data_IF_726093603610
#
_entry.id   IF_726093603610
#
_cell.length_a   1.000
_cell.length_b   1.000
_cell.length_c   1.000
_cell.angle_alpha   90.00
_cell.angle_beta   90.00
_cell.angle_gamma   90.00
#
_symmetry.space_group_name_H-M   'P 1'
#
loop_
_entity.id
_entity.type
_entity.pdbx_description
1 polymer ?
#
# COMPACT_ATOMS: atom_id res chain seq x y z
N UNK A 1 2.69 7.33 -27.15
CA UNK A 1 3.25 7.05 -25.99
C UNK A 1 2.74 6.28 -24.49
N UNK A 2 3.55 5.79 -23.60
CA UNK A 2 2.92 4.84 -22.51
C UNK A 2 3.42 5.64 -21.09
N UNK A 3 2.19 6.25 -20.31
CA UNK A 3 2.86 6.66 -19.49
C UNK A 3 3.03 5.49 -18.44
N UNK A 4 3.52 5.89 -17.38
CA UNK A 4 4.40 4.71 -16.12
C UNK A 4 4.05 5.45 -15.49
N UNK A 5 3.06 5.12 -14.41
CA UNK A 5 2.86 5.57 -12.59
C UNK A 5 3.49 4.92 -11.81
N UNK A 6 4.70 4.82 -11.24
CA UNK A 6 5.46 4.10 -9.23
C UNK A 6 4.82 5.18 -8.56
N UNK A 7 5.06 4.44 -7.34
CA UNK A 7 4.45 4.78 -6.26
C UNK A 7 5.18 5.92 -5.35
N UNK A 8 6.25 5.91 -5.77
CA UNK A 8 7.39 6.64 -5.02
C UNK A 8 8.40 7.39 -6.34
N UNK A 9 8.89 8.50 -5.52
CA UNK A 9 9.71 9.58 -7.10
C UNK A 9 11.16 8.51 -6.91
N UNK A 10 11.54 8.05 -6.43
CA UNK A 10 13.18 7.50 -6.57
C UNK A 10 12.56 6.63 -7.37
N UNK A 11 11.39 5.47 -7.07
CA UNK A 11 11.36 4.29 -8.12
C UNK A 11 10.87 5.16 -9.70
N UNK A 12 10.24 6.12 -9.68
CA UNK A 12 10.06 6.44 -10.98
C UNK A 12 11.73 7.08 -11.52
N UNK A 13 12.54 7.18 -10.94
CA UNK A 13 13.68 7.79 -11.18
C UNK A 13 14.65 6.74 -12.01
N UNK A 14 14.65 5.99 -10.87
CA UNK A 14 15.36 4.18 -11.59
C UNK A 14 14.50 4.03 -13.05
N UNK A 15 13.38 3.99 -12.78
CA UNK A 15 12.31 3.21 -14.40
C UNK A 15 12.82 4.34 -15.03
N UNK A 16 12.97 5.50 -14.98
CA UNK A 16 12.86 6.61 -16.44
C UNK A 16 14.37 6.51 -16.68
N UNK A 17 15.20 6.45 -16.23
CA UNK A 17 17.01 6.12 -16.41
C UNK A 17 16.94 4.92 -17.53
N UNK A 18 16.55 4.00 -17.08
CA UNK A 18 16.55 2.96 -17.74
C UNK A 18 15.87 2.34 -19.16
N UNK A 19 14.53 3.33 -19.02
CA UNK A 19 13.53 3.89 -20.09
C UNK A 19 14.09 5.00 -20.90
N UNK A 20 15.09 5.52 -20.88
CA UNK A 20 15.62 6.82 -21.69
C UNK A 20 15.04 8.07 -21.70
N UNK A 21 13.70 7.86 -20.49
CA UNK A 21 12.97 9.25 -19.98
C UNK A 21 13.62 10.72 -19.32
N UNK A 22 14.46 11.29 -20.19
CA UNK A 22 15.63 11.76 -19.16
C UNK A 22 14.75 13.48 -19.53
N UNK A 23 13.88 13.53 -20.43
CA UNK A 23 13.15 14.94 -20.11
C UNK A 23 12.83 15.58 -18.82
N UNK A 24 13.10 16.34 -18.15
CA UNK A 24 12.64 16.88 -16.61
C UNK A 24 11.52 17.76 -16.57
N UNK A 25 10.31 17.09 -15.83
CA UNK A 25 8.76 18.41 -16.02
C UNK A 25 8.69 18.34 -14.64
N UNK A 26 7.52 19.25 -14.56
CA UNK A 26 7.07 19.18 -12.90
C UNK A 26 6.17 17.91 -12.73
N UNK A 27 6.72 16.97 -11.71
CA UNK A 27 5.99 16.23 -11.88
C UNK A 27 5.67 14.90 -12.19
N UNK A 28 7.10 14.78 -13.48
CA UNK A 28 7.49 13.57 -14.15
C UNK A 28 8.40 13.68 -15.13
N UNK A 29 9.18 12.81 -15.65
CA UNK A 29 10.16 12.55 -16.75
C UNK A 29 9.38 11.83 -18.16
N UNK A 30 9.67 12.24 -19.16
CA UNK A 30 9.58 12.54 -20.33
C UNK A 30 10.82 12.20 -21.36
N UNK A 31 10.48 11.09 -22.38
CA UNK A 31 11.16 10.36 -23.89
C UNK A 31 11.42 9.13 -23.86
N UNK A 32 11.94 8.68 -24.67
CA UNK A 32 12.12 7.16 -24.92
C UNK A 32 10.82 6.38 -25.53
N UNK A 33 9.46 6.90 -25.76
CA UNK A 33 8.73 6.61 -26.23
C UNK A 33 7.64 6.75 -24.50
N UNK A 34 7.96 6.83 -23.45
CA UNK A 34 7.58 6.92 -22.44
C UNK A 34 7.39 8.17 -21.56
N UNK A 35 6.79 8.67 -20.60
CA UNK A 35 5.99 9.47 -19.62
C UNK A 35 6.26 8.53 -18.22
N UNK A 36 7.10 9.06 -17.64
CA UNK A 36 7.17 8.14 -16.09
C UNK A 36 6.97 9.75 -15.09
N UNK A 37 5.86 9.28 -14.34
CA UNK A 37 5.61 9.86 -12.76
C UNK A 37 5.22 9.34 -11.97
N UNK A 38 5.01 9.44 -11.02
CA UNK A 38 4.59 8.79 -9.49
C UNK A 38 3.16 9.57 -8.75
N UNK A 39 3.00 8.46 -7.79
CA UNK A 39 2.39 8.92 -6.54
C UNK A 39 3.35 9.22 -5.49
N UNK A 40 3.45 9.83 -4.82
CA UNK A 40 3.84 9.67 -2.80
C UNK A 40 3.32 8.79 -1.90
N UNK A 41 3.12 7.75 -2.65
CA UNK A 41 2.38 6.41 -1.72
C UNK A 41 0.73 6.64 -1.90
N UNK A 42 -0.48 6.67 -0.55
CA UNK A 42 -1.52 7.12 -1.02
C UNK A 42 -1.78 8.47 -1.48
N UNK A 43 -2.11 9.34 -2.56
CA UNK A 43 -2.66 10.10 -3.10
C UNK A 43 -4.18 10.69 -2.63
N UNK A 44 -5.20 9.49 -2.46
CA UNK A 44 -6.33 9.31 -1.96
C UNK A 44 -6.05 8.27 -1.04
N UNK A 45 -7.72 8.67 0.19
CA UNK A 45 -7.59 7.82 0.89
C UNK A 45 -9.78 8.08 0.91
N UNK A 46 -10.39 6.65 1.65
CA UNK A 46 -11.36 6.92 2.31
C UNK A 46 -12.23 8.23 3.00
N UNK A 47 -13.19 8.59 2.61
CA UNK A 47 -14.09 9.85 2.70
C UNK A 47 -14.53 9.94 4.43
N UNK A 48 -13.85 10.58 4.83
CA UNK A 48 -14.66 11.07 6.56
C UNK A 48 -16.09 10.57 6.58
N UNK A 49 -16.70 9.95 7.66
CA UNK A 49 -18.03 9.92 8.17
C UNK A 49 -18.49 11.39 8.05
N UNK A 50 -18.31 12.30 7.86
CA UNK A 50 -19.09 13.31 7.85
C UNK A 50 -19.38 13.76 6.24
N UNK A 51 -18.81 12.88 5.51
CA UNK A 51 -18.79 13.30 3.26
C UNK A 51 -20.12 12.38 3.51
N UNK A 52 -20.45 11.40 4.12
CA UNK A 52 -21.57 10.11 4.15
C UNK A 52 -22.79 11.06 4.71
N UNK A 53 -22.95 11.01 5.69
CA UNK A 53 -23.56 12.27 6.70
C UNK A 53 -23.49 13.12 7.52
N UNK A 54 -23.91 14.23 7.42
CA UNK A 54 -23.63 16.15 7.84
C UNK A 54 -23.25 15.54 9.72
N UNK A 55 -24.40 14.67 9.81
CA UNK A 55 -24.77 14.65 11.20
C UNK A 55 -23.68 13.44 12.04
N UNK A 56 -23.19 12.82 11.05
CA UNK A 56 -22.00 11.94 11.63
C UNK A 56 -20.37 12.69 12.18
N UNK A 57 -20.68 13.98 11.38
CA UNK A 57 -19.41 15.24 11.97
C UNK A 57 -19.21 15.22 13.06
N UNK A 58 -20.32 15.13 14.01
CA UNK A 58 -20.65 14.85 15.99
C UNK A 58 -20.51 13.61 15.94
N UNK A 59 -19.18 13.27 16.84
CA UNK A 59 -19.39 12.08 17.85
C UNK A 59 -20.36 11.77 18.67
N UNK A 60 -21.36 11.06 18.38
CA UNK A 60 -22.42 10.51 19.12
C UNK A 60 -22.60 9.01 19.79
N UNK A 61 -23.05 8.81 20.72
CA UNK A 61 -23.24 6.84 20.37
C UNK A 61 -24.06 6.53 19.77
N UNK A 62 -25.17 7.35 19.93
CA UNK A 62 -26.70 7.27 18.77
C UNK A 62 -26.55 7.10 17.62
N UNK A 63 -25.56 7.27 16.67
CA UNK A 63 -25.16 7.80 15.25
C UNK A 63 -24.12 6.32 14.81
N UNK A 64 -23.98 5.49 15.92
CA UNK A 64 -23.37 4.18 16.05
C UNK A 64 -23.97 3.01 15.49
N UNK A 65 -23.83 2.30 14.76
CA UNK A 65 -22.91 2.20 13.78
C UNK A 65 -22.39 3.19 12.33
N UNK A 66 -21.42 3.69 11.55
CA UNK A 66 -21.21 3.97 10.73
C UNK A 66 -21.24 3.11 9.55
N UNK A 67 -22.12 3.34 8.55
CA UNK A 67 -21.94 2.34 7.75
C UNK A 67 -22.66 2.48 6.51
N UNK A 68 -21.57 3.32 5.53
CA UNK A 68 -21.76 3.99 4.25
C UNK A 68 -22.13 3.05 3.24
N UNK A 69 -23.42 3.15 3.02
CA UNK A 69 -23.91 2.27 1.72
C UNK A 69 -22.73 2.17 0.71
N UNK A 70 -22.14 3.22 0.07
CA UNK A 70 -21.30 3.02 -1.04
C UNK A 70 -19.65 3.76 -0.11
N UNK A 71 -18.94 3.37 -0.70
CA UNK A 71 -17.22 4.15 -0.02
C UNK A 71 -17.01 5.05 -1.33
N UNK A 72 -16.67 6.63 -0.91
CA UNK A 72 -15.98 7.40 -1.60
C UNK A 72 -14.42 7.91 -1.29
N UNK A 73 -13.69 7.49 -2.68
CA UNK A 73 -11.76 8.54 -1.76
C UNK A 73 -12.27 9.69 -2.09
N UNK A 74 -11.31 10.37 -1.89
CA UNK A 74 -10.96 11.60 -1.95
C UNK A 74 -9.43 11.94 -1.97
N UNK A 75 -9.10 13.06 -2.49
CA UNK A 75 -7.12 12.81 -2.80
C UNK A 75 -7.58 14.05 -1.29
N UNK A 76 -6.54 13.40 -1.29
CA UNK A 76 -5.54 14.58 0.27
C UNK A 76 -5.63 15.82 -0.72
N UNK A 77 -6.05 17.06 0.28
CA UNK A 77 -5.25 18.61 -0.07
C UNK A 77 -4.06 18.80 -0.24
N UNK A 78 -2.78 18.06 0.83
CA UNK A 78 -1.51 17.61 0.50
C UNK A 78 -0.66 17.44 -0.83
N UNK A 79 -1.84 16.83 -1.42
CA UNK A 79 -1.27 15.47 -2.37
C UNK A 79 -1.88 16.17 -3.84
N UNK A 80 -3.34 16.85 -3.68
CA UNK A 80 -4.09 17.76 -5.35
C UNK A 80 -2.73 17.82 -6.09
N UNK A 81 -2.21 18.67 -6.02
CA UNK A 81 -0.87 19.29 -7.04
C UNK A 81 -0.78 18.41 -7.96
N UNK A 82 -0.14 16.86 -7.58
CA UNK A 82 0.43 15.84 -8.23
C UNK A 82 -0.50 15.03 -8.62
N UNK A 83 -1.94 14.48 -8.02
CA UNK A 83 -2.84 14.25 -8.31
C UNK A 83 -3.41 14.63 -9.85
N UNK A 84 -3.47 15.93 -9.78
CA UNK A 84 -3.78 17.34 -10.67
C UNK A 84 -2.88 16.44 -12.10
N UNK A 85 -1.49 16.94 -11.97
CA UNK A 85 -0.66 16.60 -12.72
C UNK A 85 -0.60 14.83 -13.19
N UNK A 86 -1.15 14.07 -12.76
CA UNK A 86 -1.40 12.50 -13.43
C UNK A 86 -2.92 12.46 -14.21
N UNK A 87 -3.41 12.96 -13.31
CA UNK A 87 -5.39 13.50 -14.45
C UNK A 87 -4.56 13.98 -15.64
N UNK A 88 -3.59 15.14 -16.18
CA UNK A 88 -3.58 15.72 -17.10
C UNK A 88 -2.72 14.67 -18.32
N UNK A 89 -1.55 13.80 -17.29
CA UNK A 89 -1.15 12.88 -18.19
C UNK A 89 -2.11 11.97 -18.73
N UNK A 90 -2.88 11.71 -18.01
CA UNK A 90 -3.95 10.05 -18.55
C UNK A 90 -4.46 10.82 -19.45
N UNK A 91 -5.42 12.19 -19.66
CA UNK A 91 -6.01 12.59 -20.58
C UNK A 91 -5.29 13.08 -21.54
N UNK A 92 -3.77 13.30 -22.03
CA UNK A 92 -3.05 13.08 -22.81
C UNK A 92 -3.18 12.08 -23.81
N UNK A 93 -3.78 12.84 -25.34
CA UNK A 93 -3.95 11.96 -26.59
C UNK A 93 -3.07 11.01 -27.33
N UNK A 94 -1.41 11.16 -26.87
CA UNK A 94 -0.39 11.01 -27.30
C UNK A 94 -0.32 9.61 -26.27
N UNK A 95 -0.69 9.52 -25.09
CA UNK A 95 -0.47 8.08 -24.44
C UNK A 95 -1.76 7.25 -24.80
N UNK A 96 -1.11 5.96 -25.35
CA UNK A 96 -2.04 5.31 -25.60
C UNK A 96 -2.38 3.72 -24.25
N UNK A 97 -1.42 4.34 -23.30
CA UNK A 97 -1.55 2.74 -22.10
C UNK A 97 -0.66 2.88 -20.80
N UNK A 98 -1.45 2.89 -20.09
CA UNK A 98 -1.32 3.04 -18.54
C UNK A 98 -0.45 2.40 -17.75
N UNK A 99 1.03 2.42 -17.51
CA UNK A 99 1.54 1.32 -16.79
C UNK A 99 1.27 1.75 -15.43
N UNK A 100 0.91 0.30 -14.80
CA UNK A 100 0.54 0.49 -13.15
C UNK A 100 2.20 0.09 -13.07
N UNK A 101 3.09 0.56 -11.94
CA UNK A 101 4.60 0.03 -11.72
C UNK A 101 4.82 0.44 -10.26
N UNK A 102 3.80 0.77 -9.70
CA UNK A 102 3.56 0.64 -8.45
C UNK A 102 4.02 -0.84 -7.81
N UNK A 103 4.57 -0.60 -6.05
CA UNK A 103 5.35 -1.90 -5.75
C UNK A 103 4.08 -3.09 -6.12
N UNK A 104 4.76 -4.35 -6.12
CA UNK A 104 4.16 -5.25 -6.64
C UNK A 104 3.22 -6.28 -5.22
N UNK A 105 2.36 -5.80 -5.32
CA UNK A 105 1.55 -6.09 -3.75
C UNK A 105 -0.05 -5.64 -3.70
N UNK A 106 -1.18 -5.59 -2.90
CA UNK A 106 -2.01 -5.26 -2.81
C UNK A 106 -2.33 -3.75 -2.50
N UNK A 107 -1.12 -3.19 -1.52
CA UNK A 107 -1.14 -1.48 -1.79
C UNK A 107 -1.02 -0.87 -2.85
N UNK A 108 0.19 -1.18 -3.79
CA UNK A 108 0.53 -0.98 -4.79
C UNK A 108 -0.74 -0.68 -5.90
N UNK A 109 -1.39 -1.70 -5.97
CA UNK A 109 -2.93 -2.05 -6.48
C UNK A 109 -3.97 -0.99 -6.48
N UNK A 110 -4.10 -0.63 -5.06
CA UNK A 110 -4.91 0.58 -4.33
C UNK A 110 -4.53 1.43 -5.07
N UNK A 111 -3.48 2.12 -4.37
CA UNK A 111 -2.91 3.55 -4.80
C UNK A 111 -2.96 3.73 -6.60
N UNK A 112 -2.29 2.92 -7.22
CA UNK A 112 -3.11 2.82 -8.68
C UNK A 112 -4.12 3.22 -8.87
N UNK A 113 -4.65 1.87 -8.63
CA UNK A 113 -6.24 1.82 -9.17
C UNK A 113 -7.29 3.08 -8.68
N UNK A 114 -7.00 3.24 -7.60
CA UNK A 114 -7.80 4.55 -6.68
C UNK A 114 -7.60 5.69 -7.45
N UNK A 115 -5.94 6.04 -7.89
CA UNK A 115 -6.17 7.81 -8.87
C UNK A 115 -6.43 7.35 -10.37
N UNK A 116 -6.06 6.10 -11.03
CA UNK A 116 -6.68 6.10 -11.84
C UNK A 116 -8.27 5.88 -12.44
N UNK A 117 -9.22 5.77 -11.11
CA UNK A 117 -10.48 5.46 -11.05
C UNK A 117 -10.76 7.06 -10.73
N UNK A 118 -10.23 7.86 -10.02
CA UNK A 118 -10.43 9.29 -10.04
C UNK A 118 -10.01 10.37 -10.81
N UNK A 119 -8.98 9.75 -11.61
CA UNK A 119 -8.76 10.73 -12.83
C UNK A 119 -9.47 10.56 -13.82
N UNK A 120 -10.65 9.65 -14.07
CA UNK A 120 -11.69 8.96 -14.77
C UNK A 120 -11.26 8.51 -16.08
N UNK A 121 -9.92 7.80 -15.76
CA UNK A 121 -9.17 7.02 -17.11
C UNK A 121 -10.00 6.02 -17.60
N UNK A 122 -10.01 5.65 -18.72
CA UNK A 122 -10.23 4.90 -19.45
C UNK A 122 -9.57 4.22 -20.53
N UNK A 123 -8.04 4.48 -20.53
CA UNK A 123 -6.98 3.74 -21.36
C UNK A 123 -6.96 2.41 -20.30
N UNK A 124 -5.97 1.32 -21.33
CA UNK A 124 -5.65 -0.31 -21.28
C UNK A 124 -4.50 -0.12 -19.84
N UNK A 125 -4.61 -0.22 -18.96
CA UNK A 125 -3.66 -0.95 -18.01
C UNK A 125 -3.01 -2.09 -18.19
N UNK A 126 -1.77 -1.70 -17.99
CA UNK A 126 -0.92 -2.85 -18.23
C UNK A 126 -0.07 -2.49 -16.60
N UNK A 127 0.44 -4.01 -16.23
CA UNK A 127 1.23 -3.97 -15.35
C UNK A 127 2.33 -4.64 -15.09
N UNK A 128 3.10 -3.39 -14.68
CA UNK A 128 4.48 -4.29 -14.11
C UNK A 128 4.67 -4.84 -13.05
N UNK A 129 5.52 -5.98 -13.14
CA UNK A 129 5.68 -6.70 -11.88
C UNK A 129 7.50 -7.17 -11.30
N UNK A 130 7.98 -6.68 -10.86
CA UNK A 130 9.06 -6.86 -10.44
C UNK A 130 9.03 -7.03 -8.69
N UNK A 131 10.21 -7.44 -8.47
CA UNK A 131 10.52 -7.38 -7.14
C UNK A 131 11.84 -6.74 -6.92
N UNK A 132 12.70 -5.93 -7.73
CA UNK A 132 13.96 -5.52 -7.75
C UNK A 132 14.15 -4.29 -8.65
N UNK A 133 14.60 -3.61 -8.72
CA UNK A 133 14.77 -1.81 -9.17
C UNK A 133 15.71 -2.00 -9.82
N UNK A 134 16.70 -3.33 -9.87
CA UNK A 134 17.91 -3.37 -10.77
C UNK A 134 17.19 -2.92 -12.45
N UNK A 135 18.63 -2.36 -13.10
CA UNK A 135 18.26 -2.03 -14.64
C UNK A 135 17.38 -3.30 -15.23
N UNK A 136 18.33 -4.40 -15.01
CA UNK A 136 17.90 -5.64 -16.07
C UNK A 136 16.55 -6.54 -15.39
N UNK A 137 16.17 -6.35 -14.43
CA UNK A 137 15.01 -6.54 -13.95
C UNK A 137 14.01 -5.61 -14.32
N UNK A 138 14.06 -4.08 -14.27
CA UNK A 138 13.63 -3.53 -15.01
C UNK A 138 13.35 -3.71 -16.87
N UNK A 139 14.32 -4.17 -17.31
CA UNK A 139 14.19 -4.09 -18.78
C UNK A 139 13.40 -4.97 -19.00
N UNK A 140 14.08 -6.29 -18.44
CA UNK A 140 12.94 -7.85 -18.44
C UNK A 140 11.35 -7.44 -18.09
N UNK A 141 11.60 -6.40 -17.05
CA UNK A 141 10.09 -6.53 -16.64
C UNK A 141 9.04 -5.62 -17.53
N UNK A 142 9.64 -4.40 -18.19
CA UNK A 142 9.12 -3.89 -19.65
C UNK A 142 8.85 -4.65 -20.69
N UNK A 143 9.63 -5.99 -20.98
CA UNK A 143 9.13 -6.72 -22.09
C UNK A 143 8.12 -7.94 -21.86
N UNK A 144 7.82 -7.96 -20.65
CA UNK A 144 7.05 -9.08 -19.90
C UNK A 144 5.46 -8.60 -19.38
N UNK A 145 5.17 -7.41 -19.48
CA UNK A 145 4.45 -6.27 -19.21
C UNK A 145 2.65 -7.59 -19.03
N UNK A 146 1.80 -7.64 -18.30
CA UNK A 146 1.00 -8.12 -18.33
C UNK A 146 -0.61 -7.08 -18.01
N UNK A 147 -1.23 -7.47 -18.58
CA UNK A 147 -2.74 -7.40 -18.62
C UNK A 147 -2.82 -6.85 -16.69
N UNK A 148 -3.74 -5.33 -17.28
CA UNK A 148 -4.16 -5.34 -15.38
C UNK A 148 -5.03 -5.91 -14.93
N UNK A 149 -5.92 -6.52 -16.00
CA UNK A 149 -7.26 -7.54 -15.00
C UNK A 149 -6.75 -8.29 -14.87
N UNK A 150 -5.70 -9.00 -15.02
CA UNK A 150 -5.28 -9.79 -14.28
C UNK A 150 -5.16 -10.20 -12.60
N UNK A 151 -5.35 -8.48 -12.45
CA UNK A 151 -4.61 -7.86 -11.07
C UNK A 151 -5.74 -7.76 -10.05
N UNK A 152 -7.01 -7.76 -11.14
CA UNK A 152 -8.60 -6.91 -10.37
C UNK A 152 -8.88 -8.14 -9.25
N UNK A 153 -8.69 -9.21 -8.70
CA UNK A 153 -8.85 -10.02 -7.83
C UNK A 153 -7.89 -9.56 -6.94
N UNK A 154 -6.78 -9.32 -7.10
CA UNK A 154 -5.86 -8.16 -5.78
C UNK A 154 -6.27 -6.91 -5.45
N UNK A 155 -6.77 -6.05 -6.55
CA UNK A 155 -6.97 -4.87 -6.42
C UNK A 155 -8.61 -5.15 -5.13
N UNK A 156 -9.43 -6.30 -5.72
CA UNK A 156 -10.92 -5.86 -4.95
C UNK A 156 -10.26 -6.84 -3.71
N UNK A 157 -9.46 -7.07 -3.38
CA UNK A 157 -8.63 -7.60 -1.89
C UNK A 157 -8.00 -6.93 -1.13
N UNK A 158 -7.68 -5.83 -2.21
CA UNK A 158 -7.11 -4.74 -1.53
C UNK A 158 -8.35 -3.30 -0.99
N UNK A 159 -9.25 -3.40 -1.84
CA UNK A 159 -10.15 -2.38 -1.60
C UNK A 159 -10.92 -2.79 -0.04
N UNK A 160 -11.53 -4.14 -0.53
CA UNK A 160 -11.68 -5.26 1.03
C UNK A 160 -11.30 -4.60 2.14
N UNK A 161 -10.08 -4.73 2.19
CA UNK A 161 -9.18 -4.98 3.36
C UNK A 161 -9.34 -3.36 4.04
N UNK A 162 -9.03 -2.17 2.70
CA UNK A 162 -8.84 -0.67 3.21
C UNK A 162 -10.65 -0.29 3.68
N UNK A 163 -11.56 -0.74 2.92
CA UNK A 163 -13.23 -0.71 3.66
C UNK A 163 -13.27 -1.30 5.16
N UNK A 164 -12.91 -2.52 5.19
CA UNK A 164 -12.79 -3.13 6.88
C UNK A 164 -12.01 -2.51 7.90
N UNK A 165 -10.57 -2.08 7.56
CA UNK A 165 -9.91 -0.89 8.16
C UNK A 165 -11.08 0.12 8.69
N UNK A 166 -11.62 1.15 7.74
CA UNK A 166 -12.01 2.12 7.94
C UNK A 166 -13.31 1.79 8.83
N UNK A 167 -14.05 0.48 8.57
CA UNK A 167 -15.18 0.24 9.37
C UNK A 167 -15.02 0.32 10.37
N UNK A 168 -13.98 -0.73 10.88
CA UNK A 168 -13.26 -1.06 12.33
C UNK A 168 -12.94 0.18 12.96
N UNK A 169 -12.00 0.79 12.20
CA UNK A 169 -11.23 2.32 12.78
C UNK A 169 -12.05 3.11 13.62
N UNK A 170 -13.46 3.53 12.46
CA UNK A 170 -14.08 4.58 12.87
C UNK A 170 -15.48 4.50 13.74
N UNK A 171 -15.74 3.56 13.49
CA UNK A 171 -16.86 2.70 14.68
C UNK A 171 -15.57 2.70 16.06
N UNK A 172 -15.02 1.81 16.00
CA UNK A 172 -14.72 1.47 17.73
C UNK A 172 -13.95 2.22 17.75
N UNK A 173 -12.91 3.79 17.42
CA UNK A 173 -12.30 4.65 17.49
C UNK A 173 -13.74 5.70 18.70
N UNK A 174 -14.50 5.81 18.15
CA UNK A 174 -15.61 6.81 18.25
C UNK A 174 -16.19 6.25 19.72
N UNK A 175 -16.87 4.69 19.43
CA UNK A 175 -17.44 3.82 20.80
C UNK A 175 -16.27 3.99 21.81
N UNK A 176 -15.24 3.74 21.94
CA UNK A 176 -14.40 3.80 22.92
C UNK A 176 -14.16 5.00 23.15
N UNK A 177 -13.81 6.05 22.31
CA UNK A 177 -13.35 7.39 22.91
C UNK A 177 -14.84 7.79 23.82
N UNK A 178 -16.16 7.77 23.54
CA UNK A 178 -17.13 8.26 24.32
C UNK A 178 -17.38 7.68 25.46
N UNK A 179 -17.23 6.37 25.62
CA UNK A 179 -17.41 5.62 26.29
C UNK A 179 -16.30 5.88 27.41
N UNK A 180 -14.97 6.10 27.30
CA UNK A 180 -13.88 6.39 28.27
C UNK A 180 -13.72 7.65 28.35
N UNK A 181 -14.26 8.72 27.33
CA UNK A 181 -14.15 10.08 27.63
C UNK A 181 -13.63 11.09 27.33
N UNK A 182 -11.96 9.99 26.66
CA UNK A 182 -10.84 10.38 25.71
C UNK A 182 -10.71 9.81 24.63
N UNK A 183 -9.85 10.40 23.61
CA UNK A 183 -9.77 9.53 22.40
C UNK A 183 -8.67 8.93 22.83
N UNK A 184 -9.12 7.37 22.25
CA UNK A 184 -8.91 6.34 22.18
C UNK A 184 -8.56 5.64 20.78
N UNK A 185 -7.28 5.43 19.61
CA UNK A 185 -7.30 5.34 18.51
C UNK A 185 -7.49 3.53 18.54
N UNK A 186 -8.38 3.32 18.00
CA UNK A 186 -8.72 1.83 17.60
C UNK A 186 -8.47 1.48 16.04
N UNK A 187 -7.71 0.51 15.85
CA UNK A 187 -7.60 -0.12 14.70
C UNK A 187 -7.13 -1.24 14.73
N UNK A 188 -7.62 -2.46 13.36
CA UNK A 188 -7.65 -3.51 12.96
C UNK A 188 -6.05 -4.42 13.36
N UNK A 189 -5.10 -3.61 13.17
CA UNK A 189 -3.50 -3.91 13.28
C UNK A 189 -3.07 -3.19 14.03
N UNK A 190 -3.14 -1.87 14.94
CA UNK A 190 -3.08 -1.10 16.15
C UNK A 190 -2.91 -1.59 17.19
N UNK A 191 -4.48 -1.92 17.83
CA UNK A 191 -4.67 -1.96 18.72
C UNK A 191 -4.19 -4.10 19.39
N UNK A 192 -4.77 -4.58 18.15
CA UNK A 192 -3.69 -5.89 18.68
C UNK A 192 -2.06 -6.11 18.43
N UNK A 193 -1.48 -5.16 17.67
CA UNK A 193 0.11 -5.41 17.89
C UNK A 193 0.46 -4.55 19.87
N UNK A 194 -0.66 -3.02 19.94
CA UNK A 194 -0.48 -2.64 21.64
C UNK A 194 -0.54 -4.04 22.42
N UNK A 195 -1.63 -4.85 22.43
CA UNK A 195 -2.11 -5.70 23.10
C UNK A 195 -0.50 -7.12 23.39
N UNK A 196 -0.04 -7.27 22.56
CA UNK A 196 1.10 -7.97 22.18
C UNK A 196 2.50 -7.26 22.99
N UNK A 197 2.37 -5.85 23.06
CA UNK A 197 3.73 -5.41 23.69
C UNK A 197 3.40 -5.18 24.67
N UNK A 198 1.76 -5.35 25.16
CA UNK A 198 1.39 -4.99 26.57
C UNK A 198 1.72 -6.63 27.67
N UNK A 199 1.13 -7.51 26.78
CA UNK A 199 1.33 -8.96 27.26
C UNK A 199 2.80 -9.45 27.14
N UNK A 200 3.53 -8.78 26.54
CA UNK A 200 5.31 -8.91 26.54
C UNK A 200 5.82 -8.32 27.68
N UNK A 201 5.47 -7.07 27.84
CA UNK A 201 6.01 -6.08 29.04
C UNK A 201 5.47 -7.13 30.61
N UNK A 202 4.42 -7.21 30.61
CA UNK A 202 4.19 -7.83 31.83
C UNK A 202 4.48 -9.72 32.31
N UNK A 203 4.65 -10.22 31.09
CA UNK A 203 5.41 -11.51 31.00
C UNK A 203 7.00 -11.25 31.48
N UNK A 204 7.55 -9.58 31.46
CA UNK A 204 9.13 -9.51 31.51
C UNK A 204 9.03 -9.02 32.84
N UNK A 205 8.27 -8.44 33.53
CA UNK A 205 7.89 -8.00 34.73
C UNK A 205 7.35 -9.07 35.65
N UNK A 206 6.91 -10.44 35.05
CA UNK A 206 6.67 -11.15 36.02
C UNK A 206 7.88 -12.29 35.65
N UNK A 207 8.87 -11.80 35.27
CA UNK A 207 9.83 -12.86 34.63
C UNK A 207 10.76 -13.37 36.21
N UNK A 208 10.76 -14.72 36.56
CA UNK A 208 11.21 -15.66 37.24
C UNK A 208 12.77 -16.21 36.48
N UNK A 209 13.77 -15.56 37.29
CA UNK A 209 14.92 -16.57 36.51
C UNK A 209 14.79 -17.95 37.12
N UNK A 210 15.04 -19.03 36.20
CA UNK A 210 14.58 -20.64 36.57
C UNK A 210 16.01 -21.50 36.16
N UNK A 211 16.89 -21.75 36.60
CA UNK A 211 17.81 -22.34 36.24
C UNK A 211 18.03 -23.23 35.00
N UNK A 212 18.21 -23.48 33.95
CA UNK A 212 18.26 -24.14 32.85
C UNK A 212 20.00 -24.71 32.48
N UNK A 213 20.08 -26.24 32.26
CA UNK A 213 21.37 -26.59 31.98
C UNK A 213 21.54 -27.09 30.35
N UNK A 214 22.53 -26.72 29.26
CA UNK A 214 22.76 -27.71 28.47
C UNK A 214 23.63 -27.96 28.42
N UNK A 215 23.30 -29.40 27.98
CA UNK A 215 24.29 -30.49 27.70
C UNK A 215 24.50 -30.30 26.27
N UNK A 216 26.07 -30.21 25.89
CA UNK A 216 26.87 -30.55 24.88
C UNK A 216 27.32 -31.93 25.03
N UNK A 217 26.79 -32.60 23.93
CA UNK A 217 26.95 -34.06 23.88
C UNK A 217 28.15 -34.05 22.90
N UNK A 218 29.42 -34.21 23.40
CA UNK A 218 30.09 -34.60 22.45
C UNK A 218 30.15 -35.86 22.19
N UNK A 219 29.84 -35.93 21.35
CA UNK A 219 29.55 -37.78 20.97
C UNK A 219 30.65 -38.51 20.61
N UNK A 220 30.85 -39.77 20.82
CA UNK A 220 32.20 -40.46 20.35
C UNK A 220 31.60 -40.56 19.07
N UNK A 221 32.87 -40.86 18.01
CA UNK A 221 32.77 -40.60 16.57
C UNK A 221 31.86 -41.49 16.31
N UNK A 222 30.61 -41.43 15.59
CA UNK A 222 29.64 -42.13 15.32
C UNK A 222 30.35 -43.69 14.69
N UNK A 223 29.58 -44.67 15.38
CA UNK A 223 30.23 -46.19 14.40
C UNK A 223 30.43 -45.64 12.70
N UNK A 224 29.66 -45.33 12.16
CA UNK A 224 29.74 -44.87 10.51
C UNK A 224 31.20 -44.20 10.29
N UNK A 225 31.81 -43.85 11.42
CA UNK A 225 33.28 -42.70 10.79
C UNK A 225 34.33 -43.47 11.25
N UNK A 226 34.06 -44.91 11.71
CA UNK A 226 35.64 -45.94 12.04
C UNK A 226 35.30 -46.77 11.02
N UNK A 227 34.50 -46.73 9.69
CA UNK A 227 34.31 -47.52 8.54
C UNK A 227 35.00 -46.99 7.25
N UNK A 228 36.32 -46.39 6.97
CA UNK A 228 37.04 -45.91 6.13
C UNK A 228 38.32 -46.20 6.67
N UNK A 229 38.49 -47.22 6.62
CA UNK A 229 40.15 -47.98 6.20
C UNK A 229 40.37 -48.80 5.45
#
# INVERSE_FOLDING_TARGET
MRLVIAEKPSVAQSIAAVLGAKSRHDGYLEGGGYIVSWCFGHLAELADAAVYNADDAKWTLAALPIIPTSFRFIVRSEKQKQFDILRELMRREDVAEVVNACDAGREGELIFRTVYCLAGCSKPILRLWISSMEDDAIRSGFQQLKSGRDYDGLHQSALCRAKADWLVGINATRYFSLTYGRTLNIGRVMSPTLALLVQREAEISAFAAEPFYTCLLYTSPSPRDGATS
#
